data_IF_678980182963
#
_entry.id   IF_678980182963
#
_cell.length_a   1.000
_cell.length_b   1.000
_cell.length_c   1.000
_cell.angle_alpha   90.00
_cell.angle_beta   90.00
_cell.angle_gamma   90.00
#
_symmetry.space_group_name_H-M   'P 1'
#
loop_
_entity.id
_entity.type
_entity.pdbx_description
1 polymer ?
#
# COMPACT_ATOMS: atom_id res chain seq x y z
N UNK A 1 3.66 -86.40 19.39
CA UNK A 1 3.80 -85.72 17.60
C UNK A 1 2.87 -84.74 17.65
N UNK A 2 3.67 -83.80 17.82
CA UNK A 2 3.43 -82.14 17.76
C UNK A 2 3.19 -81.16 16.64
N UNK A 3 2.05 -81.01 15.90
CA UNK A 3 1.95 -80.21 15.24
C UNK A 3 2.32 -79.09 15.28
N UNK A 4 3.49 -78.27 14.83
CA UNK A 4 3.38 -76.90 14.95
C UNK A 4 3.04 -76.27 13.47
N UNK A 5 1.74 -75.39 13.83
CA UNK A 5 1.57 -74.36 12.94
C UNK A 5 2.52 -73.28 13.02
N UNK A 6 2.69 -73.01 11.35
CA UNK A 6 3.54 -71.67 11.41
C UNK A 6 2.69 -70.61 10.31
N UNK A 7 2.38 -69.50 11.60
CA UNK A 7 1.83 -68.53 11.02
C UNK A 7 3.22 -67.32 10.52
N UNK A 8 2.87 -67.16 8.70
CA UNK A 8 3.36 -66.34 8.23
C UNK A 8 2.55 -64.87 8.27
N UNK A 9 3.07 -64.29 8.36
CA UNK A 9 2.38 -62.77 8.65
C UNK A 9 2.71 -61.58 6.98
N UNK A 10 1.54 -62.03 6.27
CA UNK A 10 1.49 -61.17 4.98
C UNK A 10 1.23 -59.82 5.18
N UNK A 11 2.86 -59.28 4.86
CA UNK A 11 2.75 -57.53 5.06
C UNK A 11 2.80 -57.46 3.58
N UNK A 12 0.82 -56.85 3.77
CA UNK A 12 0.67 -56.16 2.67
C UNK A 12 1.47 -54.34 2.48
N UNK A 13 2.57 -54.15 1.85
CA UNK A 13 3.20 -52.83 1.36
C UNK A 13 2.27 -52.42 0.62
N UNK A 14 1.45 -51.10 1.27
CA UNK A 14 0.81 -50.31 0.38
C UNK A 14 2.14 -49.43 0.00
N UNK A 15 1.71 -49.54 -1.48
CA UNK A 15 2.80 -48.63 -2.44
C UNK A 15 1.75 -47.51 -2.61
N UNK A 16 1.83 -46.36 -1.95
CA UNK A 16 1.41 -45.06 -2.16
C UNK A 16 2.28 -44.31 -3.00
N UNK A 17 2.37 -44.41 -4.11
CA UNK A 17 2.66 -43.58 -5.11
C UNK A 17 1.87 -42.21 -5.13
N UNK A 18 3.12 -40.96 -4.68
CA UNK A 18 2.64 -39.99 -4.65
C UNK A 18 2.84 -39.69 -5.92
N UNK A 19 1.54 -39.61 -6.65
CA UNK A 19 1.45 -38.83 -7.81
C UNK A 19 2.22 -37.42 -7.77
N UNK A 20 3.75 -37.62 -8.03
CA UNK A 20 4.06 -35.89 -8.23
C UNK A 20 3.81 -35.02 -9.57
N UNK A 21 2.47 -35.28 -9.40
CA UNK A 21 2.06 -34.42 -10.44
C UNK A 21 3.09 -32.81 -11.30
N UNK A 22 3.22 -33.20 -12.15
CA UNK A 22 4.14 -32.06 -12.57
C UNK A 22 3.86 -30.81 -12.16
N UNK A 23 4.71 -29.94 -11.71
CA UNK A 23 3.87 -28.41 -11.13
C UNK A 23 3.40 -27.66 -12.56
N UNK A 24 2.10 -27.12 -12.19
CA UNK A 24 1.03 -26.62 -13.06
C UNK A 24 1.98 -25.16 -13.09
N UNK A 25 2.53 -24.93 -14.35
CA UNK A 25 2.72 -23.61 -14.82
C UNK A 25 1.78 -22.60 -15.87
N UNK A 26 1.55 -20.99 -15.54
CA UNK A 26 0.70 -20.38 -15.97
C UNK A 26 1.26 -20.59 -17.17
N UNK A 27 0.92 -20.61 -18.37
CA UNK A 27 1.33 -20.82 -19.67
C UNK A 27 1.65 -18.52 -20.20
N UNK A 28 2.57 -18.40 -20.68
CA UNK A 28 2.97 -17.42 -20.65
C UNK A 28 2.39 -16.84 -22.26
N UNK A 29 2.25 -17.78 -23.04
CA UNK A 29 1.68 -17.28 -24.33
C UNK A 29 -0.09 -17.00 -23.79
N UNK A 30 -0.55 -17.57 -23.50
CA UNK A 30 -1.89 -17.40 -23.03
C UNK A 30 -2.07 -15.93 -22.69
N UNK A 31 -1.06 -15.07 -21.74
CA UNK A 31 -0.95 -14.36 -20.99
C UNK A 31 -0.64 -13.15 -22.04
N UNK A 32 0.48 -13.27 -23.51
CA UNK A 32 0.28 -12.75 -24.00
C UNK A 32 -0.72 -12.16 -25.32
N UNK A 33 -1.56 -12.85 -25.29
CA UNK A 33 -2.57 -13.50 -25.99
C UNK A 33 -3.74 -12.37 -25.45
N UNK A 34 -3.56 -12.12 -24.04
CA UNK A 34 -4.62 -11.36 -23.29
C UNK A 34 -4.55 -10.05 -23.52
N UNK A 35 -3.19 -9.53 -23.75
CA UNK A 35 -2.18 -8.21 -23.98
C UNK A 35 -3.08 -7.57 -24.59
N UNK A 36 -3.63 -7.99 -26.05
CA UNK A 36 -4.16 -7.23 -26.98
C UNK A 36 -5.80 -6.53 -26.29
N UNK A 37 -6.44 -7.12 -25.49
CA UNK A 37 -7.50 -6.80 -24.59
C UNK A 37 -6.90 -5.85 -23.55
N UNK A 38 -5.88 -6.60 -22.47
CA UNK A 38 -5.35 -5.24 -21.62
C UNK A 38 -4.69 -4.33 -22.03
N UNK A 39 -4.21 -3.91 -22.80
CA UNK A 39 -3.43 -2.57 -23.19
C UNK A 39 -3.86 -1.89 -23.17
N UNK A 40 -5.48 -1.46 -23.97
CA UNK A 40 -6.41 -0.60 -24.41
C UNK A 40 -7.24 -0.73 -23.08
N UNK A 41 -7.37 -1.37 -22.44
CA UNK A 41 -8.12 -1.35 -20.93
C UNK A 41 -7.16 -0.34 -20.25
N UNK A 42 -6.31 -1.00 -19.95
CA UNK A 42 -5.20 -0.14 -19.08
C UNK A 42 -5.34 1.76 -19.51
N UNK A 43 -5.19 2.22 -20.61
CA UNK A 43 -4.69 3.06 -21.80
C UNK A 43 -6.40 3.97 -21.16
N UNK A 44 -7.75 2.93 -21.35
CA UNK A 44 -8.66 3.67 -20.85
C UNK A 44 -8.88 3.67 -19.34
N UNK A 45 -7.99 3.55 -18.18
CA UNK A 45 -8.14 3.69 -17.07
C UNK A 45 -7.74 4.92 -17.00
N UNK A 46 -6.51 4.76 -16.95
CA UNK A 46 -5.19 5.92 -17.27
C UNK A 46 -5.79 7.24 -17.90
N UNK A 47 -7.07 7.31 -18.98
CA UNK A 47 -7.75 8.44 -19.47
C UNK A 47 -8.54 8.61 -18.46
N UNK A 48 -9.10 8.00 -17.57
CA UNK A 48 -10.67 8.46 -16.54
C UNK A 48 -9.89 7.96 -15.25
N UNK A 49 -8.79 8.85 -14.50
CA UNK A 49 -8.74 8.79 -13.15
C UNK A 49 -9.98 9.70 -12.58
N UNK A 50 -9.87 8.71 -11.31
CA UNK A 50 -11.13 9.40 -10.18
C UNK A 50 -10.11 9.63 -8.92
N UNK A 51 -10.14 10.61 -8.38
CA UNK A 51 -9.45 10.86 -6.78
C UNK A 51 -10.41 10.42 -6.04
N UNK A 52 -9.76 9.81 -4.66
CA UNK A 52 -10.09 9.33 -3.66
C UNK A 52 -11.07 9.63 -3.46
N UNK A 53 -12.26 8.69 -2.98
CA UNK A 53 -13.88 9.02 -2.24
C UNK A 53 -14.67 9.49 -3.68
N UNK A 54 -14.01 9.01 -4.89
CA UNK A 54 -15.04 9.96 -5.98
C UNK A 54 -14.35 8.66 -7.16
N UNK A 55 -14.37 7.51 -7.03
CA UNK A 55 -14.07 6.20 -7.85
C UNK A 55 -14.91 5.48 -8.75
N UNK A 56 -16.64 6.23 -9.13
CA UNK A 56 -17.34 5.68 -9.37
C UNK A 56 -17.38 4.91 -10.46
N UNK A 57 -17.28 5.82 -11.68
CA UNK A 57 -16.44 5.02 -12.79
C UNK A 57 -15.91 4.08 -12.83
N UNK A 58 -14.70 3.97 -12.06
CA UNK A 58 -13.62 3.84 -12.21
C UNK A 58 -14.00 1.56 -11.39
N UNK A 59 -14.61 2.11 -10.42
CA UNK A 59 -15.24 0.99 -9.60
C UNK A 59 -16.52 0.28 -10.80
N UNK A 60 -17.60 1.01 -11.11
CA UNK A 60 -18.33 0.67 -12.19
C UNK A 60 -17.52 -0.20 -13.30
N UNK A 61 -16.62 0.03 -13.79
CA UNK A 61 -16.05 -0.44 -15.16
C UNK A 61 -15.61 -1.53 -14.42
N UNK A 62 -14.39 -1.74 -13.00
CA UNK A 62 -13.85 -2.88 -13.07
C UNK A 62 -14.83 -4.24 -12.82
N UNK A 63 -15.82 -3.74 -11.51
CA UNK A 63 -17.07 -4.66 -11.03
C UNK A 63 -17.71 -5.14 -12.71
N UNK A 64 -17.69 -4.00 -13.82
CA UNK A 64 -18.76 -4.90 -15.08
C UNK A 64 -17.70 -5.99 -15.89
N UNK A 65 -15.55 -5.62 -15.63
CA UNK A 65 -15.14 -6.13 -16.06
C UNK A 65 -15.08 -8.16 -15.62
N UNK A 66 -14.96 -7.56 -14.34
CA UNK A 66 -15.24 -9.17 -13.55
C UNK A 66 -16.36 -10.07 -13.77
N UNK A 67 -17.78 -9.38 -13.67
CA UNK A 67 -18.94 -10.29 -14.30
C UNK A 67 -18.67 -10.40 -15.52
N UNK A 68 -17.94 -10.13 -16.42
CA UNK A 68 -17.82 -10.72 -17.74
C UNK A 68 -17.49 -12.32 -17.82
N UNK A 69 -16.29 -12.39 -16.77
CA UNK A 69 -15.47 -13.79 -16.61
C UNK A 69 -16.13 -14.49 -15.62
N UNK A 70 -17.61 -14.12 -14.82
CA UNK A 70 -18.21 -15.09 -14.19
C UNK A 70 -17.87 -14.95 -12.23
N UNK A 71 -16.99 -13.84 -12.63
CA UNK A 71 -16.93 -13.72 -10.77
C UNK A 71 -18.08 -12.74 -10.76
N UNK A 72 -18.72 -13.27 -9.51
CA UNK A 72 -20.01 -12.41 -7.84
C UNK A 72 -19.14 -11.43 -7.73
N UNK A 73 -19.68 -9.98 -7.89
CA UNK A 73 -19.13 -8.96 -8.02
C UNK A 73 -20.24 -8.50 -6.88
N UNK A 74 -19.98 -7.58 -5.55
CA UNK A 74 -20.30 -6.57 -4.88
C UNK A 74 -19.67 -5.74 -4.29
N UNK A 75 -20.80 -4.29 -4.85
CA UNK A 75 -20.56 -3.15 -5.04
C UNK A 75 -20.53 -2.08 -3.94
N UNK A 76 -20.36 -1.20 -3.56
CA UNK A 76 -20.77 -0.21 -2.84
C UNK A 76 -20.20 -0.67 -1.40
N UNK A 77 -19.19 -1.63 -0.73
CA UNK A 77 -18.98 -2.02 0.42
C UNK A 77 -18.07 -0.77 1.26
N UNK A 78 -18.39 -1.09 2.45
CA UNK A 78 -17.66 -0.02 3.28
C UNK A 78 -18.11 1.49 3.27
N UNK A 79 -19.65 1.34 2.81
CA UNK A 79 -20.17 2.71 2.34
C UNK A 79 -18.93 3.62 1.19
N UNK A 80 -18.23 3.12 0.56
CA UNK A 80 -17.31 3.44 -0.35
C UNK A 80 -17.94 2.76 -1.78
N UNK A 81 -17.22 3.17 -3.44
CA UNK A 81 -16.77 3.10 -3.95
C UNK A 81 -16.04 1.49 -4.00
N UNK A 82 -15.73 0.76 -2.83
CA UNK A 82 -14.95 -0.29 -3.23
C UNK A 82 -15.86 -1.41 -3.09
N UNK A 83 -15.29 -2.48 -4.00
CA UNK A 83 -15.76 -3.64 -4.60
C UNK A 83 -14.90 -4.96 -3.95
N UNK A 84 -16.06 -5.59 -4.09
CA UNK A 84 -15.39 -7.30 -3.56
C UNK A 84 -16.00 -8.84 -4.37
N UNK A 85 -15.00 -9.10 -5.26
CA UNK A 85 -15.39 -9.99 -6.23
C UNK A 85 -15.36 -11.75 -5.59
N UNK A 86 -15.79 -12.35 -5.63
CA UNK A 86 -15.57 -13.80 -5.19
C UNK A 86 -15.68 -14.89 -6.22
N UNK A 87 -14.48 -15.33 -6.53
CA UNK A 87 -14.79 -16.53 -7.12
C UNK A 87 -14.85 -17.85 -6.96
N UNK A 88 -15.57 -18.70 -6.50
CA UNK A 88 -15.52 -20.11 -5.99
C UNK A 88 -15.03 -21.16 -6.41
N UNK A 89 -13.98 -22.10 -6.55
CA UNK A 89 -14.01 -22.92 -7.34
C UNK A 89 -13.53 -24.35 -6.36
N UNK A 90 -14.20 -24.62 -5.80
CA UNK A 90 -14.82 -25.69 -4.83
C UNK A 90 -13.83 -25.93 -3.33
N UNK A 91 -13.84 -26.91 -2.78
CA UNK A 91 -12.92 -26.91 -1.50
C UNK A 91 -11.68 -26.54 -1.41
N UNK A 92 -11.05 -25.30 -0.77
CA UNK A 92 -9.77 -25.09 -0.59
C UNK A 92 -9.18 -23.69 0.14
N UNK A 93 -8.51 -23.38 -0.10
CA UNK A 93 -7.71 -21.67 0.38
C UNK A 93 -8.40 -20.50 -0.28
N UNK A 94 -8.65 -19.48 0.72
CA UNK A 94 -9.39 -18.28 0.16
C UNK A 94 -7.86 -17.75 -0.30
N UNK A 95 -7.76 -16.51 -0.87
CA UNK A 95 -6.19 -15.69 -1.34
C UNK A 95 -7.61 -14.64 -1.62
N UNK A 96 -7.12 -13.66 -1.06
CA UNK A 96 -7.24 -12.15 -1.07
C UNK A 96 -6.01 -11.46 -2.22
N UNK A 97 -6.76 -11.16 -3.04
CA UNK A 97 -5.96 -9.99 -4.34
C UNK A 97 -6.69 -9.11 -3.90
N UNK A 98 -6.02 -7.86 -3.78
CA UNK A 98 -6.14 -6.46 -3.62
C UNK A 98 -5.65 -5.62 -5.12
N UNK A 99 -6.17 -5.11 -5.49
CA UNK A 99 -5.80 -3.50 -6.50
C UNK A 99 -6.64 -2.25 -5.44
N UNK A 100 -5.51 -1.03 -5.83
CA UNK A 100 -6.25 0.13 -5.66
C UNK A 100 -6.88 0.72 -6.55
N UNK A 101 -7.79 1.76 -6.74
CA UNK A 101 -8.61 2.48 -7.78
C UNK A 101 -8.24 4.27 -8.02
N UNK A 102 -7.90 4.50 -7.10
CA UNK A 102 -7.81 6.17 -6.73
C UNK A 102 -6.49 6.51 -7.39
N UNK A 103 -7.13 7.76 -7.84
CA UNK A 103 -5.77 8.75 -8.48
C UNK A 103 -5.19 10.01 -7.63
N UNK A 104 -4.30 10.53 -8.17
CA UNK A 104 -4.20 11.89 -7.37
C UNK A 104 -4.57 13.43 -8.30
N UNK A 105 -4.71 14.29 -7.33
CA UNK A 105 -5.22 15.85 -7.55
C UNK A 105 -3.86 16.57 -8.18
N UNK A 106 -3.42 16.39 -9.83
CA UNK A 106 -2.20 16.31 -10.22
C UNK A 106 -2.45 16.25 -11.98
N UNK A 107 -1.71 17.64 -12.28
CA UNK A 107 -2.05 17.57 -13.94
C UNK A 107 -0.68 16.89 -14.55
N UNK A 108 -1.14 15.92 -15.75
CA UNK A 108 -0.42 15.44 -16.22
C UNK A 108 0.37 15.95 -17.03
N UNK A 109 2.23 15.46 -17.29
CA UNK A 109 2.92 16.13 -18.16
C UNK A 109 3.53 15.27 -18.86
N UNK A 110 3.08 14.26 -19.16
CA UNK A 110 4.19 13.05 -19.58
C UNK A 110 4.40 12.86 -21.10
N UNK A 111 3.33 13.89 -21.79
CA UNK A 111 3.12 13.64 -23.34
C UNK A 111 2.87 12.70 -24.19
N UNK A 112 2.20 11.85 -23.12
CA UNK A 112 1.23 10.29 -24.18
C UNK A 112 0.72 10.69 -24.79
N UNK A 113 -0.10 9.96 -25.55
CA UNK A 113 -1.00 10.18 -26.74
C UNK A 113 -2.28 9.46 -25.76
N UNK A 114 -2.25 8.96 -25.06
CA UNK A 114 -3.38 9.00 -24.00
C UNK A 114 -3.35 9.36 -22.81
N UNK A 115 -2.74 10.21 -22.47
CA UNK A 115 -2.81 11.19 -21.26
C UNK A 115 -3.83 11.81 -20.61
N UNK A 116 -3.78 12.26 -19.83
CA UNK A 116 -5.11 12.22 -18.73
C UNK A 116 -5.61 13.80 -18.86
N UNK A 117 -6.69 14.22 -18.96
CA UNK A 117 -7.19 15.69 -19.30
C UNK A 117 -8.33 15.75 -18.39
N UNK A 118 -8.58 14.86 -17.32
CA UNK A 118 -10.12 15.16 -16.24
C UNK A 118 -9.18 16.31 -15.11
N UNK A 119 -10.00 17.11 -14.98
CA UNK A 119 -10.21 17.44 -13.95
C UNK A 119 -10.56 17.28 -12.55
N UNK A 120 -10.21 17.92 -11.61
CA UNK A 120 -11.29 17.85 -10.23
C UNK A 120 -10.93 19.05 -9.37
N UNK A 121 -12.55 19.73 -8.81
CA UNK A 121 -11.96 20.78 -8.29
C UNK A 121 -12.76 20.42 -6.83
N UNK A 122 -11.94 21.38 -5.89
CA UNK A 122 -11.74 21.35 -4.51
C UNK A 122 -11.62 22.55 -3.73
N UNK A 123 -12.45 23.18 -2.68
CA UNK A 123 -12.22 24.54 -2.50
C UNK A 123 -11.99 25.65 -3.35
N UNK A 124 -12.90 25.41 -4.47
CA UNK A 124 -12.77 26.83 -5.41
C UNK A 124 -11.34 26.19 -6.19
N UNK A 125 -10.68 25.47 -6.68
CA UNK A 125 -8.62 25.12 -6.72
C UNK A 125 -9.46 23.95 -7.80
N UNK A 126 -8.89 24.02 -9.16
CA UNK A 126 -9.05 23.27 -10.14
C UNK A 126 -7.74 22.68 -10.49
N UNK A 127 -7.35 21.64 -10.54
CA UNK A 127 -6.46 20.51 -10.47
C UNK A 127 -6.93 19.75 -11.79
N UNK A 128 -5.56 19.16 -12.80
CA UNK A 128 -5.65 17.43 -13.32
C UNK A 128 -6.08 16.80 -12.25
N UNK A 129 -5.74 15.62 -12.80
CA UNK A 129 -6.21 14.35 -12.09
C UNK A 129 -5.08 13.24 -12.59
N UNK A 130 -4.10 12.96 -12.15
CA UNK A 130 -3.43 11.63 -12.72
C UNK A 130 -3.22 10.47 -12.23
N UNK A 131 -3.26 9.06 -12.72
CA UNK A 131 -2.52 8.15 -11.94
C UNK A 131 -1.14 7.82 -11.57
N UNK A 132 -0.38 8.98 -10.91
CA UNK A 132 0.80 8.95 -10.59
C UNK A 132 1.08 8.22 -9.91
N UNK A 133 0.53 7.55 -9.46
CA UNK A 133 0.94 6.24 -8.41
C UNK A 133 0.72 4.53 -8.98
N UNK A 134 0.09 4.87 -10.46
CA UNK A 134 0.23 3.62 -11.08
C UNK A 134 -0.78 2.84 -10.57
N UNK A 135 -1.78 3.27 -9.97
CA UNK A 135 -2.92 2.34 -9.59
C UNK A 135 -3.85 1.70 -10.99
N UNK A 136 -3.53 2.33 -12.10
CA UNK A 136 -4.01 1.99 -13.66
C UNK A 136 -3.34 0.61 -13.96
N UNK A 137 -2.02 0.61 -13.47
CA UNK A 137 -1.29 -0.81 -13.76
C UNK A 137 -1.20 -2.04 -12.84
N UNK A 138 -2.09 -1.16 -11.63
CA UNK A 138 -2.28 -2.29 -10.49
C UNK A 138 -3.41 -2.88 -11.14
N UNK A 139 -4.97 -2.27 -10.91
CA UNK A 139 -6.18 -2.45 -11.30
C UNK A 139 -6.11 -3.33 -12.49
N UNK A 140 -5.53 -3.13 -14.23
CA UNK A 140 -4.95 -4.10 -15.36
C UNK A 140 -4.18 -5.25 -15.16
N UNK A 141 -3.27 -5.55 -14.16
CA UNK A 141 -2.84 -6.44 -13.42
C UNK A 141 -3.97 -7.50 -12.38
N UNK A 142 -4.33 -6.60 -12.04
CA UNK A 142 -5.29 -7.67 -11.34
C UNK A 142 -6.30 -8.12 -12.17
N UNK A 143 -7.00 -7.34 -12.65
CA UNK A 143 -8.20 -8.08 -14.25
C UNK A 143 -7.17 -9.21 -14.53
N UNK A 144 -6.38 -9.07 -15.25
CA UNK A 144 -5.49 -9.76 -16.14
C UNK A 144 -5.01 -11.44 -15.16
N UNK A 145 -4.41 -11.69 -13.96
CA UNK A 145 -4.55 -12.20 -12.79
C UNK A 145 -5.68 -13.01 -13.04
N UNK A 146 -6.75 -12.10 -12.77
CA UNK A 146 -8.53 -12.77 -12.53
C UNK A 146 -8.90 -13.78 -13.60
N UNK A 147 -8.18 -13.48 -14.76
CA UNK A 147 -8.64 -13.26 -16.30
C UNK A 147 -7.55 -14.74 -16.18
N UNK A 148 -6.25 -14.82 -16.03
CA UNK A 148 -5.83 -16.11 -16.37
C UNK A 148 -6.04 -17.09 -15.30
N UNK A 149 -6.33 -16.70 -14.29
CA UNK A 149 -6.46 -18.12 -13.25
C UNK A 149 -7.68 -18.78 -13.71
N UNK A 150 -8.89 -17.78 -13.88
CA UNK A 150 -10.31 -18.13 -14.36
C UNK A 150 -10.06 -19.10 -15.23
N UNK A 151 -9.43 -19.14 -16.66
CA UNK A 151 -8.96 -19.49 -17.52
C UNK A 151 -8.82 -21.08 -17.10
N UNK A 152 -8.10 -21.04 -16.21
CA UNK A 152 -6.73 -22.74 -15.47
C UNK A 152 -7.94 -22.92 -14.44
N UNK A 153 -8.97 -22.78 -14.27
CA UNK A 153 -9.76 -23.23 -12.68
C UNK A 153 -10.16 -24.55 -12.56
N UNK A 154 -9.54 -25.24 -13.94
CA UNK A 154 -9.37 -26.74 -13.53
C UNK A 154 -8.47 -27.31 -12.93
N UNK A 155 -7.71 -26.42 -12.88
CA UNK A 155 -5.80 -26.75 -12.27
C UNK A 155 -5.82 -26.79 -10.66
N UNK A 156 -6.59 -25.40 -9.95
CA UNK A 156 -6.91 -24.91 -8.85
C UNK A 156 -8.31 -25.58 -7.70
N UNK A 157 -8.50 -25.27 -6.60
CA UNK A 157 -9.39 -25.47 -6.31
C UNK A 157 -9.02 -24.36 -4.89
N UNK A 158 -10.52 -23.90 -4.71
CA UNK A 158 -10.36 -22.75 -3.37
C UNK A 158 -11.19 -21.54 -3.54
N UNK A 159 -11.07 -20.41 -3.18
CA UNK A 159 -11.65 -18.99 -3.25
C UNK A 159 -10.56 -17.81 -3.26
N UNK A 160 -10.94 -17.65 -4.96
CA UNK A 160 -10.29 -15.97 -5.01
C UNK A 160 -11.21 -14.39 -4.64
N UNK A 161 -10.81 -13.97 -3.98
CA UNK A 161 -11.27 -12.87 -3.36
C UNK A 161 -10.32 -11.82 -4.13
N UNK A 162 -11.08 -10.80 -4.95
CA UNK A 162 -10.82 -9.86 -5.78
C UNK A 162 -11.14 -8.79 -4.71
N UNK A 163 -10.26 -7.52 -4.42
CA UNK A 163 -10.40 -6.55 -4.02
C UNK A 163 -10.12 -5.52 -4.79
N UNK A 164 -11.44 -4.14 -5.13
CA UNK A 164 -10.90 -2.88 -5.22
C UNK A 164 -11.10 -2.48 -4.43
N UNK A 165 -9.90 -1.85 -3.78
CA UNK A 165 -9.88 -0.89 -3.20
C UNK A 165 -10.17 0.61 -3.44
N UNK A 166 -11.01 1.82 -3.05
CA UNK A 166 -10.61 3.08 -3.33
C UNK A 166 -9.55 3.67 -2.30
N UNK A 167 -9.58 4.93 -2.06
CA UNK A 167 -9.17 5.80 -1.55
C UNK A 167 -7.97 5.45 -0.82
N UNK A 168 -6.84 4.67 -1.45
CA UNK A 168 -5.54 4.36 -0.54
C UNK A 168 -5.04 5.97 -0.63
N UNK A 169 -4.71 6.82 -1.38
CA UNK A 169 -3.74 7.95 -1.19
C UNK A 169 -4.06 8.41 -0.06
N UNK A 170 -5.22 8.30 0.60
CA UNK A 170 -5.70 9.36 1.65
C UNK A 170 -5.57 7.87 3.13
N UNK A 171 -5.09 7.06 2.77
CA UNK A 171 -5.01 6.03 3.60
C UNK A 171 -6.53 5.60 4.18
N UNK A 172 -8.04 5.77 3.81
CA UNK A 172 -9.08 5.23 4.35
C UNK A 172 -9.44 4.17 3.59
N UNK A 173 -9.11 3.93 2.73
CA UNK A 173 -9.79 2.58 1.74
C UNK A 173 -9.64 1.49 2.63
N UNK A 174 -8.65 0.65 2.74
CA UNK A 174 -8.70 -0.74 3.39
C UNK A 174 -9.51 -0.75 4.93
N UNK A 175 -9.61 0.41 5.36
CA UNK A 175 -9.88 0.74 7.06
C UNK A 175 -11.68 0.68 6.65
N UNK A 176 -11.93 1.43 5.71
CA UNK A 176 -13.69 1.58 5.25
C UNK A 176 -13.65 -0.19 5.00
N UNK A 177 -13.09 -0.81 4.35
CA UNK A 177 -13.79 -2.16 3.62
C UNK A 177 -13.64 -2.76 4.78
N UNK A 178 -12.41 -3.16 5.77
CA UNK A 178 -12.37 -4.28 6.89
C UNK A 178 -13.46 -3.65 7.62
N UNK A 179 -13.89 -2.61 8.31
CA UNK A 179 -15.31 -2.12 9.33
C UNK A 179 -16.43 -2.24 8.35
N UNK A 180 -16.82 -2.11 6.80
CA UNK A 180 -17.55 -3.04 6.72
C UNK A 180 -17.48 -3.80 6.23
N UNK A 181 -16.95 -4.76 7.10
CA UNK A 181 -17.26 -6.20 7.44
C UNK A 181 -16.78 -7.81 6.24
N UNK A 182 -15.82 -6.86 5.32
CA UNK A 182 -15.46 -7.98 4.39
C UNK A 182 -15.23 -9.03 4.62
N UNK A 183 -14.03 -9.56 5.80
CA UNK A 183 -14.04 -10.63 6.62
C UNK A 183 -15.07 -11.74 6.92
N UNK A 184 -16.30 -10.66 7.73
CA UNK A 184 -17.47 -11.22 8.56
C UNK A 184 -18.61 -11.79 6.97
N UNK A 185 -18.68 -11.17 6.06
CA UNK A 185 -19.39 -11.36 4.57
C UNK A 185 -19.18 -12.43 3.96
N UNK A 186 -17.81 -12.31 3.52
CA UNK A 186 -17.16 -13.11 2.16
C UNK A 186 -15.96 -14.45 3.13
N UNK A 187 -15.60 -14.25 4.10
CA UNK A 187 -14.81 -15.03 5.12
C UNK A 187 -13.05 -14.51 5.10
N UNK A 188 -13.27 -15.38 5.80
CA UNK A 188 -11.59 -14.93 6.56
C UNK A 188 -10.28 -15.20 5.44
N UNK A 189 -9.59 -14.57 5.05
CA UNK A 189 -8.68 -14.89 3.67
C UNK A 189 -7.41 -15.97 4.67
N UNK A 190 -7.10 -16.55 3.87
CA UNK A 190 -5.89 -17.54 4.15
C UNK A 190 -4.54 -16.80 3.82
N UNK A 191 -4.60 -16.24 2.72
CA UNK A 191 -3.56 -14.96 2.12
C UNK A 191 -3.96 -14.12 1.79
N UNK A 192 -3.20 -12.34 1.88
CA UNK A 192 -3.73 -11.68 1.37
C UNK A 192 -2.59 -11.01 0.24
N UNK A 193 -2.63 -10.76 -0.65
CA UNK A 193 -1.73 -10.05 -1.98
C UNK A 193 -1.95 -9.07 -2.52
N UNK A 194 -1.23 -8.53 -2.50
CA UNK A 194 -0.85 -6.73 -3.68
C UNK A 194 0.48 -6.87 -3.97
N UNK A 195 0.41 -5.67 -4.60
CA UNK A 195 1.15 -5.82 -5.92
C UNK A 195 1.51 -3.88 -5.58
N UNK A 196 2.56 -2.95 -5.65
CA UNK A 196 2.68 -1.67 -6.24
C UNK A 196 3.54 -1.63 -7.26
N UNK A 197 3.41 -0.43 -7.90
CA UNK A 197 4.34 0.01 -9.01
C UNK A 197 5.63 0.32 -8.67
N UNK A 198 6.91 0.05 -8.96
CA UNK A 198 8.15 0.27 -9.15
C UNK A 198 8.83 1.54 -10.24
N UNK A 199 9.28 2.77 -9.94
CA UNK A 199 9.56 3.91 -11.10
C UNK A 199 10.28 3.35 -11.19
N UNK A 200 11.26 2.85 -10.30
CA UNK A 200 13.06 2.45 -10.03
C UNK A 200 13.45 1.19 -10.50
N UNK A 201 12.53 -0.17 -10.42
CA UNK A 201 13.00 -1.21 -10.90
C UNK A 201 12.34 -1.20 -12.35
N UNK A 202 13.09 -1.90 -13.17
CA UNK A 202 13.27 -2.16 -14.65
C UNK A 202 11.66 -2.83 -14.94
N UNK A 203 10.94 -2.60 -16.10
CA UNK A 203 9.97 -3.12 -16.45
C UNK A 203 10.32 -4.38 -17.02
N UNK A 204 9.87 -5.44 -16.46
CA UNK A 204 9.75 -7.05 -16.40
C UNK A 204 10.82 -7.82 -15.51
N UNK A 205 10.67 -6.92 -14.40
CA UNK A 205 11.06 -7.62 -12.75
C UNK A 205 10.69 -7.44 -11.97
N UNK A 206 10.36 -7.64 -10.81
CA UNK A 206 9.51 -7.69 -9.41
C UNK A 206 10.39 -7.43 -8.44
N UNK A 207 10.18 -7.17 -7.48
CA UNK A 207 11.05 -6.55 -6.05
C UNK A 207 10.04 -7.41 -4.94
N UNK A 208 10.93 -7.92 -3.84
CA UNK A 208 10.68 -8.39 -2.75
C UNK A 208 11.22 -8.05 -1.81
N UNK A 209 10.52 -7.39 -0.13
CA UNK A 209 11.48 -7.36 0.76
C UNK A 209 10.28 -7.95 1.81
N UNK A 210 11.00 -8.45 3.03
CA UNK A 210 10.81 -9.47 3.85
C UNK A 210 10.51 -8.84 5.44
N UNK A 211 9.71 -8.66 6.07
CA UNK A 211 8.97 -8.12 7.40
C UNK A 211 8.88 -6.52 7.11
N UNK A 212 9.35 -5.50 7.59
CA UNK A 212 8.88 -4.00 6.99
C UNK A 212 9.20 -3.88 6.03
N UNK A 213 8.76 -3.36 4.69
CA UNK A 213 8.75 -2.97 3.72
C UNK A 213 8.48 -1.10 3.24
N UNK A 214 7.11 -0.74 3.74
CA UNK A 214 7.22 0.79 4.13
C UNK A 214 6.54 0.97 5.41
N UNK A 215 6.94 1.90 5.49
CA UNK A 215 6.70 2.66 7.19
C UNK A 215 5.13 3.16 7.06
N UNK A 216 5.08 3.17 8.47
CA UNK A 216 3.61 3.89 9.19
C UNK A 216 3.32 5.36 8.58
N UNK A 217 2.74 5.82 8.78
CA UNK A 217 2.51 7.39 8.47
C UNK A 217 1.00 8.13 9.28
N UNK A 218 1.50 9.13 9.97
CA UNK A 218 0.74 9.82 10.63
C UNK A 218 1.07 11.87 10.74
N UNK A 219 0.20 12.24 10.73
CA UNK A 219 0.07 13.45 10.86
C UNK A 219 0.13 13.93 12.25
N UNK A 220 0.85 15.28 12.41
CA UNK A 220 0.68 15.96 13.87
C UNK A 220 0.65 17.16 13.82
N UNK A 221 -0.74 17.90 14.01
CA UNK A 221 -0.80 19.52 14.48
C UNK A 221 -0.58 19.60 16.06
N UNK A 222 0.81 20.49 16.06
CA UNK A 222 0.96 21.83 17.30
C UNK A 222 0.48 22.55 17.52
N UNK A 223 -0.32 23.29 18.22
CA UNK A 223 -0.75 24.68 18.48
C UNK A 223 0.00 25.19 19.73
N UNK A 224 0.78 25.78 19.27
CA UNK A 224 1.96 26.49 20.32
C UNK A 224 0.93 28.04 20.91
N UNK A 225 0.77 28.09 22.39
CA UNK A 225 0.34 28.91 22.85
C UNK A 225 1.15 29.79 23.00
N UNK A 226 0.88 31.26 22.86
CA UNK A 226 1.84 32.41 23.95
C UNK A 226 0.93 33.39 24.72
N UNK A 227 1.73 35.20 24.50
CA UNK A 227 0.96 35.76 24.85
C UNK A 227 1.50 36.74 24.20
N UNK A 228 0.70 37.47 23.40
CA UNK A 228 0.93 38.38 22.09
C UNK A 228 0.98 39.81 22.98
N UNK A 229 1.20 40.66 22.27
CA UNK A 229 1.90 42.13 22.63
C UNK A 229 2.49 42.54 21.30
N UNK A 230 2.89 44.18 21.46
CA UNK A 230 3.27 44.90 20.41
C UNK A 230 4.56 44.96 20.33
N UNK A 231 5.08 44.43 19.18
CA UNK A 231 6.29 44.00 18.83
C UNK A 231 7.96 44.62 19.86
N UNK A 232 7.48 46.22 19.86
CA UNK A 232 8.48 47.14 20.63
C UNK A 232 8.40 46.72 21.90
N UNK A 233 7.40 45.53 22.66
CA UNK A 233 7.44 45.31 23.98
C UNK A 233 7.14 43.99 24.28
N UNK A 234 8.67 43.35 23.81
CA UNK A 234 8.65 41.69 24.22
C UNK A 234 8.36 41.31 25.72
N UNK A 235 9.15 42.07 26.40
CA UNK A 235 9.14 41.96 27.85
C UNK A 235 7.27 41.98 28.23
N UNK A 236 6.28 42.34 27.90
CA UNK A 236 5.00 41.87 28.40
C UNK A 236 4.13 40.59 27.71
N UNK A 237 5.12 40.14 27.28
CA UNK A 237 4.97 38.70 26.10
C UNK A 237 5.38 37.53 26.56
N UNK A 238 4.70 36.40 25.81
CA UNK A 238 5.18 35.04 25.72
C UNK A 238 5.24 34.98 24.46
N UNK A 239 6.67 34.78 23.45
CA UNK A 239 6.34 34.64 22.11
C UNK A 239 6.32 33.74 21.74
N UNK A 240 5.38 33.02 21.04
CA UNK A 240 5.03 32.38 20.30
C UNK A 240 5.48 31.61 19.20
N UNK A 241 6.20 32.33 18.64
CA UNK A 241 7.18 32.40 17.27
C UNK A 241 8.48 32.07 17.79
N UNK A 242 8.88 32.49 18.76
CA UNK A 242 10.44 32.40 19.12
C UNK A 242 10.14 30.82 20.17
N UNK A 243 9.28 30.34 21.17
CA UNK A 243 9.03 29.05 21.33
C UNK A 243 8.77 28.38 19.98
N UNK A 244 8.14 28.38 19.44
CA UNK A 244 8.03 27.06 18.18
C UNK A 244 9.55 27.11 17.30
N UNK A 245 9.96 28.24 17.58
CA UNK A 245 11.68 27.65 17.21
C UNK A 245 12.30 26.92 17.67
N UNK A 246 12.38 27.05 19.47
CA UNK A 246 12.62 26.56 19.99
C UNK A 246 12.25 24.76 20.17
N UNK A 247 11.16 24.92 19.76
CA UNK A 247 10.42 23.37 19.77
C UNK A 247 10.92 22.67 18.30
N UNK A 248 10.89 23.44 17.60
CA UNK A 248 11.54 22.74 16.48
C UNK A 248 12.83 22.19 16.07
N UNK A 249 13.99 22.71 16.66
CA UNK A 249 15.14 22.27 17.36
C UNK A 249 15.02 21.42 18.06
N UNK A 250 14.32 21.29 19.30
CA UNK A 250 14.17 20.03 20.21
C UNK A 250 13.50 18.69 19.89
N UNK A 251 12.33 18.90 19.25
CA UNK A 251 11.65 17.87 18.22
C UNK A 251 12.77 16.90 17.23
N UNK A 252 14.14 17.72 16.55
CA UNK A 252 15.15 16.92 16.04
C UNK A 252 15.95 16.02 17.13
N UNK A 253 15.54 16.03 18.15
CA UNK A 253 16.46 15.18 19.47
C UNK A 253 15.76 14.20 19.54
N UNK A 254 14.50 13.86 19.11
CA UNK A 254 13.93 12.26 19.05
C UNK A 254 14.22 11.59 18.46
N UNK A 255 14.54 12.06 17.24
CA UNK A 255 15.57 10.84 16.27
C UNK A 255 17.00 10.87 16.72
N UNK A 256 17.58 11.93 16.74
CA UNK A 256 18.83 11.96 16.99
C UNK A 256 19.63 11.53 18.28
N UNK A 257 18.82 11.63 19.77
CA UNK A 257 19.15 11.56 21.15
C UNK A 257 17.97 10.53 21.73
N UNK A 258 16.89 10.18 21.62
CA UNK A 258 16.11 9.19 22.29
C UNK A 258 15.80 7.98 21.60
N UNK A 259 15.81 7.92 20.42
CA UNK A 259 15.71 6.28 19.32
C UNK A 259 17.10 5.65 19.67
N UNK A 260 16.58 4.68 19.76
CA UNK A 260 18.20 3.51 19.62
C UNK A 260 18.81 4.00 17.75
N UNK A 261 20.11 3.93 17.76
CA UNK A 261 20.50 3.99 16.65
C UNK A 261 20.54 3.44 15.28
N UNK A 262 19.90 1.99 15.58
CA UNK A 262 19.68 1.06 14.51
C UNK A 262 18.02 1.22 14.12
N UNK A 263 17.42 1.83 15.16
CA UNK A 263 15.74 1.79 14.51
C UNK A 263 15.36 3.42 13.49
N UNK A 264 14.75 3.30 12.84
CA UNK A 264 14.51 4.32 11.75
C UNK A 264 13.37 5.07 12.07
N UNK A 265 13.42 6.32 12.28
CA UNK A 265 12.09 7.13 12.12
C UNK A 265 12.35 8.40 11.58
N UNK A 266 11.31 9.06 11.06
CA UNK A 266 11.55 10.45 10.49
C UNK A 266 10.24 11.25 11.72
N UNK A 267 10.56 12.43 11.80
CA UNK A 267 9.79 13.49 12.62
C UNK A 267 10.27 14.94 12.08
N UNK A 268 9.41 15.20 11.05
CA UNK A 268 9.62 16.01 10.01
C UNK A 268 8.18 17.31 10.49
N UNK A 269 9.00 18.83 10.65
CA UNK A 269 8.10 19.39 10.27
C UNK A 269 8.12 20.20 9.25
N UNK A 270 6.54 20.16 8.71
CA UNK A 270 6.53 20.26 7.47
C UNK A 270 5.96 21.57 7.43
N UNK A 271 4.95 22.31 8.17
CA UNK A 271 4.52 23.79 7.92
C UNK A 271 5.19 24.36 9.25
N UNK A 272 4.85 25.77 9.56
CA UNK A 272 4.52 26.99 10.27
C UNK A 272 3.70 27.98 10.15
N UNK A 273 2.88 28.25 10.68
CA UNK A 273 1.80 29.40 10.50
C UNK A 273 1.86 30.25 11.96
N UNK A 274 2.29 31.38 11.36
CA UNK A 274 2.32 32.54 12.73
C UNK A 274 1.85 34.27 12.07
N UNK A 275 1.57 34.87 12.87
CA UNK A 275 1.72 36.61 12.46
C UNK A 275 0.50 36.76 11.80
N UNK A 276 0.67 37.67 11.47
CA UNK A 276 -0.06 38.89 10.30
C UNK A 276 0.59 39.99 10.12
N UNK A 277 1.59 40.51 11.27
CA UNK A 277 2.30 41.86 10.89
C UNK A 277 3.54 42.03 11.56
N UNK A 278 4.46 42.36 11.29
CA UNK A 278 5.88 42.40 11.72
C UNK A 278 5.67 43.14 13.33
N UNK A 279 5.01 44.04 13.60
CA UNK A 279 5.25 44.61 14.82
C UNK A 279 4.18 44.06 15.97
N UNK A 280 3.76 42.83 15.29
CA UNK A 280 2.23 41.98 16.74
C UNK A 280 3.38 40.74 16.80
N UNK A 281 3.59 40.52 18.32
CA UNK A 281 3.60 39.15 18.90
C UNK A 281 2.19 38.52 18.53
N UNK A 282 1.74 37.64 17.89
CA UNK A 282 0.94 36.93 17.85
C UNK A 282 0.61 35.93 19.39
N UNK A 283 -0.61 35.04 19.60
CA UNK A 283 -1.16 34.63 20.42
C UNK A 283 -1.12 33.29 20.42
N UNK A 284 -0.78 32.41 19.27
CA UNK A 284 -0.38 31.43 18.72
C UNK A 284 0.39 31.00 17.77
N UNK A 285 0.93 29.82 17.60
CA UNK A 285 1.57 29.57 16.36
C UNK A 285 1.24 27.86 15.73
N UNK A 286 0.96 27.32 14.71
CA UNK A 286 0.50 26.37 14.12
C UNK A 286 1.60 25.84 13.48
N UNK A 287 2.00 24.10 13.88
CA UNK A 287 3.03 23.63 13.36
C UNK A 287 2.22 22.31 12.72
N UNK A 288 3.01 21.92 11.26
CA UNK A 288 2.07 21.01 11.07
C UNK A 288 3.49 19.53 10.70
N UNK A 289 3.54 18.62 11.28
CA UNK A 289 4.18 17.52 11.11
C UNK A 289 3.80 15.80 10.59
N UNK A 290 4.85 15.21 9.96
CA UNK A 290 4.51 13.60 9.43
C UNK A 290 5.81 12.99 10.13
N UNK A 291 5.11 11.87 10.59
CA UNK A 291 6.09 10.92 11.40
C UNK A 291 5.58 10.27 10.41
N UNK A 292 7.22 9.17 10.30
CA UNK A 292 7.22 7.54 9.76
C UNK A 292 8.01 6.90 10.69
N UNK A 293 7.53 5.74 11.46
CA UNK A 293 7.69 4.68 12.09
C UNK A 293 7.71 3.08 11.66
N UNK A 294 8.31 2.36 11.75
CA UNK A 294 7.53 0.55 11.21
C UNK A 294 7.28 0.31 12.68
N UNK A 295 7.92 0.15 13.57
CA UNK A 295 7.62 0.14 14.78
C UNK A 295 6.20 0.56 15.90
N UNK A 296 5.25 0.05 16.60
CA UNK A 296 4.58 0.55 17.20
C UNK A 296 5.46 1.35 18.66
N UNK A 297 6.47 0.34 19.23
CA UNK A 297 7.12 0.50 20.29
C UNK A 297 7.45 2.68 20.00
N UNK A 298 8.37 2.74 19.18
CA UNK A 298 9.05 3.46 18.09
C UNK A 298 7.64 4.50 18.30
N UNK A 299 6.72 4.80 17.59
CA UNK A 299 6.27 5.50 17.42
C UNK A 299 5.13 6.12 18.86
N UNK A 300 4.83 5.25 19.92
CA UNK A 300 4.42 5.53 21.18
C UNK A 300 5.45 6.32 21.76
N UNK A 301 6.55 5.82 21.93
CA UNK A 301 7.71 6.56 22.34
C UNK A 301 7.93 7.91 21.48
N UNK A 302 7.79 8.35 20.02
CA UNK A 302 7.50 9.76 19.87
C UNK A 302 6.74 10.64 20.06
N UNK A 303 5.25 10.00 20.05
CA UNK A 303 4.03 10.45 21.14
C UNK A 303 4.59 11.39 22.07
N UNK A 304 5.07 10.19 22.99
CA UNK A 304 5.47 10.39 24.30
C UNK A 304 6.41 11.66 24.69
N UNK A 305 7.61 11.35 23.67
CA UNK A 305 8.40 13.25 23.79
C UNK A 305 8.31 14.04 22.92
N UNK A 306 7.08 14.03 21.96
CA UNK A 306 6.77 15.48 21.86
C UNK A 306 5.88 16.14 22.59
N UNK A 307 4.62 15.08 23.50
CA UNK A 307 4.23 15.77 24.38
C UNK A 307 5.33 16.31 25.82
N UNK A 308 6.63 15.71 26.08
CA UNK A 308 7.01 15.99 26.86
C UNK A 308 7.88 17.34 26.81
N UNK A 309 8.76 17.36 25.24
CA UNK A 309 9.31 18.22 24.96
C UNK A 309 8.20 19.37 25.08
N UNK A 310 7.00 19.55 24.30
CA UNK A 310 6.25 20.73 24.29
C UNK A 310 6.22 21.73 25.58
N UNK A 311 5.65 20.26 26.61
CA UNK A 311 5.41 20.62 27.70
C UNK A 311 6.50 21.20 28.21
N UNK A 312 7.45 20.68 28.32
CA UNK A 312 9.18 21.37 29.23
C UNK A 312 9.10 23.07 28.74
N UNK A 313 9.28 23.03 26.82
CA UNK A 313 9.63 24.26 26.89
C UNK A 313 8.20 25.59 27.13
N UNK A 314 6.87 25.03 26.98
CA UNK A 314 6.19 25.85 27.56
C UNK A 314 6.51 26.71 29.28
N UNK A 315 6.58 24.96 29.87
CA UNK A 315 6.86 25.48 31.00
C UNK A 315 8.22 26.55 31.66
N UNK A 316 9.54 26.18 30.91
CA UNK A 316 10.47 27.01 30.86
C UNK A 316 10.50 28.60 30.47
N UNK A 317 9.48 28.49 29.61
CA UNK A 317 9.20 29.91 28.92
C UNK A 317 8.33 30.77 30.06
N UNK A 318 7.24 29.85 31.40
CA UNK A 318 6.93 30.52 32.04
C UNK A 318 5.32 30.28 32.08
N UNK A 319 4.79 30.00 31.28
CA UNK A 319 3.61 29.71 30.22
C UNK A 319 2.87 28.85 31.87
N UNK A 320 1.39 29.24 32.19
CA UNK A 320 0.76 28.28 32.63
C UNK A 320 0.44 27.18 32.57
N UNK A 321 -0.16 26.00 33.07
CA UNK A 321 -0.61 24.78 32.33
C UNK A 321 -1.81 24.70 31.13
N UNK A 322 -2.61 25.92 31.49
CA UNK A 322 -3.78 26.10 30.60
C UNK A 322 -3.15 26.63 29.16
N UNK A 323 -2.07 27.06 29.34
CA UNK A 323 -1.17 27.41 27.53
C UNK A 323 -0.23 26.35 27.22
N UNK A 324 -0.36 25.13 27.63
CA UNK A 324 0.58 24.22 27.27
C UNK A 324 0.43 24.21 25.49
N UNK A 325 1.42 23.79 24.86
CA UNK A 325 0.49 23.47 23.60
C UNK A 325 -0.02 22.20 23.58
N UNK A 326 -1.36 22.24 22.58
CA UNK A 326 -2.01 21.58 22.33
C UNK A 326 -1.52 20.92 21.01
N UNK A 327 -1.57 19.07 21.50
CA UNK A 327 -1.22 18.43 20.43
C UNK A 327 -2.45 17.18 20.14
N UNK A 328 -2.58 17.74 18.64
CA UNK A 328 -3.57 16.85 18.04
C UNK A 328 -3.04 15.67 17.09
N UNK A 329 -2.80 14.69 17.57
CA UNK A 329 -2.37 13.30 16.38
C UNK A 329 -3.71 13.13 15.18
N UNK A 330 -3.52 12.38 14.40
CA UNK A 330 -4.63 12.48 13.30
C UNK A 330 -5.09 11.30 13.64
N UNK A 331 -6.78 11.40 13.41
CA UNK A 331 -7.27 10.25 13.43
C UNK A 331 -6.90 8.89 12.22
N UNK A 332 -6.35 9.79 11.16
CA UNK A 332 -6.05 9.04 10.04
C UNK A 332 -4.64 8.26 10.31
N UNK A 333 -4.63 7.20 10.37
CA UNK A 333 -3.15 6.57 10.49
C UNK A 333 -2.81 5.22 10.11
N UNK A 334 -1.99 5.49 9.14
CA UNK A 334 -1.50 3.98 7.87
C UNK A 334 -0.34 3.35 8.88
N UNK A 335 -0.77 2.52 9.28
CA UNK A 335 0.25 1.02 9.81
C UNK A 335 1.28 0.91 8.70
N UNK A 336 2.76 0.33 9.44
CA UNK A 336 3.78 0.35 8.41
C UNK A 336 3.23 -1.23 7.61
N UNK A 337 3.58 -1.11 6.60
CA UNK A 337 3.75 -2.89 5.76
C UNK A 337 4.71 -3.79 6.40
N UNK A 338 4.17 -4.48 6.84
CA UNK A 338 5.08 -5.88 6.98
C UNK A 338 4.60 -6.98 6.34
N UNK A 339 5.44 -8.09 5.46
CA UNK A 339 5.55 -8.89 4.31
C UNK A 339 5.17 -9.83 5.30
N UNK A 340 4.55 -11.07 5.23
CA UNK A 340 4.98 -12.28 5.97
C UNK A 340 6.49 -12.97 5.65
N UNK A 341 7.25 -13.68 6.63
CA UNK A 341 8.57 -13.48 5.62
C UNK A 341 8.02 -15.02 4.94
N UNK A 342 7.99 -16.12 5.40
CA UNK A 342 7.62 -17.39 4.69
C UNK A 342 6.70 -17.40 3.45
N UNK A 343 5.75 -16.42 3.31
CA UNK A 343 4.96 -16.29 2.05
C UNK A 343 5.96 -15.54 1.05
N UNK A 344 6.66 -14.33 1.63
CA UNK A 344 7.42 -13.75 0.78
C UNK A 344 8.29 -14.83 -0.06
N UNK A 345 8.80 -15.82 0.90
CA UNK A 345 9.74 -16.73 0.12
C UNK A 345 9.12 -17.41 -0.46
N UNK A 346 8.20 -18.14 -0.59
CA UNK A 346 6.46 -18.52 -1.59
C UNK A 346 6.72 -17.88 -2.65
N UNK A 347 6.15 -16.28 -2.22
CA UNK A 347 5.94 -15.86 -3.88
C UNK A 347 7.09 -15.51 -4.75
N UNK A 348 8.38 -15.08 -3.92
CA UNK A 348 9.56 -14.99 -5.02
C UNK A 348 10.18 -16.14 -5.55
N UNK A 349 9.68 -17.63 -4.34
CA UNK A 349 9.92 -18.24 -5.20
C UNK A 349 9.04 -19.35 -6.63
N UNK A 350 8.11 -18.43 -6.37
CA UNK A 350 7.07 -18.59 -7.96
C UNK A 350 7.36 -17.71 -8.75
N UNK A 351 7.96 -16.80 -8.51
CA UNK A 351 8.39 -15.29 -9.22
C UNK A 351 9.92 -15.70 -10.13
N UNK A 352 10.42 -16.56 -9.03
CA UNK A 352 11.59 -16.78 -10.17
C UNK A 352 11.74 -18.24 -10.99
N UNK A 353 10.82 -18.96 -10.65
CA UNK A 353 10.29 -20.18 -11.48
C UNK A 353 10.01 -19.61 -12.77
N UNK A 354 9.27 -18.65 -12.64
CA UNK A 354 8.12 -17.95 -13.68
C UNK A 354 9.37 -16.95 -14.70
N UNK A 355 9.64 -16.08 -14.49
CA UNK A 355 10.73 -15.43 -14.86
C UNK A 355 12.14 -15.28 -14.76
N UNK A 356 12.47 -16.12 -13.99
CA UNK A 356 14.10 -16.56 -13.97
C UNK A 356 14.75 -15.50 -12.45
N UNK A 357 15.40 -16.20 -12.28
CA UNK A 357 16.66 -15.41 -10.51
C UNK A 357 16.68 -14.62 -10.81
N UNK A 358 17.28 -13.88 -11.67
CA UNK A 358 17.93 -12.89 -12.50
C UNK A 358 16.96 -11.41 -12.32
N UNK A 359 15.59 -12.00 -12.18
CA UNK A 359 14.27 -10.71 -12.69
C UNK A 359 13.78 -10.85 -11.23
N UNK A 360 14.04 -11.33 -10.35
CA UNK A 360 13.47 -11.20 -9.04
C UNK A 360 14.75 -10.56 -8.26
N UNK A 361 14.09 -9.18 -7.32
CA UNK A 361 15.23 -8.28 -7.02
C UNK A 361 14.94 -8.64 -5.50
N UNK A 362 15.68 -8.18 -4.44
CA UNK A 362 15.29 -7.30 -3.06
C UNK A 362 14.76 -6.29 -2.84
N UNK A 363 14.01 -6.17 -2.89
CA UNK A 363 12.76 -4.36 -2.44
C UNK A 363 13.52 -4.15 -1.18
N UNK A 364 14.02 -2.83 -1.61
CA UNK A 364 14.68 -1.72 -0.24
C UNK A 364 13.71 -1.27 0.75
N UNK A 365 13.85 -1.42 2.06
CA UNK A 365 12.99 -0.64 2.60
C UNK A 365 12.51 0.75 2.45
N UNK A 366 11.72 1.45 2.32
CA UNK A 366 11.04 2.62 2.44
C UNK A 366 10.35 3.13 3.32
N UNK A 367 10.21 4.69 3.26
CA UNK A 367 9.56 5.53 4.29
C UNK A 367 8.55 5.80 3.81
N UNK A 368 7.59 5.17 2.79
CA UNK A 368 6.45 5.57 2.00
C UNK A 368 5.39 4.32 2.78
N UNK A 369 4.00 4.93 2.57
CA UNK A 369 3.34 4.11 3.27
C UNK A 369 2.14 4.09 2.28
N UNK A 370 1.22 3.04 2.83
CA UNK A 370 0.73 2.26 2.10
C UNK A 370 -0.41 1.44 2.93
N UNK A 371 -2.03 1.32 2.76
CA UNK A 371 -3.28 1.27 3.92
C UNK A 371 -3.22 -0.34 3.48
N UNK A 372 -2.44 -1.49 2.44
CA UNK A 372 -2.83 -2.30 2.32
C UNK A 372 -2.36 -3.13 3.32
N UNK A 373 -1.45 -2.63 4.19
CA UNK A 373 -1.21 -3.37 5.65
C UNK A 373 -2.21 -3.65 6.89
N UNK A 374 -3.15 -2.84 6.34
CA UNK A 374 -4.59 -3.10 7.21
C UNK A 374 -4.88 -4.97 7.24
N UNK A 375 -5.25 -5.16 5.57
CA UNK A 375 -5.45 -6.24 6.09
C UNK A 375 -4.98 -7.61 6.26
N UNK A 376 -3.78 -7.54 6.82
CA UNK A 376 -2.75 -8.46 8.04
C UNK A 376 -2.67 -7.91 9.24
N UNK A 377 -3.00 -7.10 9.12
CA UNK A 377 -3.31 -6.45 10.83
C UNK A 377 -4.57 -6.26 11.70
N UNK A 378 -5.50 -7.08 11.32
CA UNK A 378 -6.61 -7.33 11.90
C UNK A 378 -6.11 -8.33 13.20
N UNK A 379 -7.58 -8.81 13.75
CA UNK A 379 -7.73 -9.68 14.85
C UNK A 379 -7.19 -10.93 14.83
N UNK A 380 -7.45 -11.47 12.70
CA UNK A 380 -7.14 -12.74 12.29
C UNK A 380 -5.60 -12.83 11.96
N UNK A 381 -4.87 -11.75 12.12
CA UNK A 381 -3.22 -11.72 11.62
C UNK A 381 -3.43 -12.51 10.34
N UNK A 382 -4.25 -12.22 9.15
CA UNK A 382 -4.04 -12.86 7.98
C UNK A 382 -2.50 -12.87 7.27
N UNK A 383 -1.61 -13.90 6.92
CA UNK A 383 -0.16 -13.35 6.46
C UNK A 383 -0.56 -12.65 5.14
N UNK A 384 0.26 -11.57 5.21
CA UNK A 384 -0.16 -10.47 3.98
C UNK A 384 1.17 -10.01 3.15
N UNK A 385 1.89 -9.92 1.89
CA UNK A 385 2.42 -9.68 0.96
C UNK A 385 2.26 -8.69 -0.12
N UNK A 386 3.04 -7.06 -0.03
CA UNK A 386 2.67 -6.01 -0.90
C UNK A 386 3.84 -6.41 -1.36
N UNK A 387 4.65 -7.07 -2.70
CA UNK A 387 5.71 -6.57 -3.82
C UNK A 387 5.34 -5.89 -4.71
N UNK A 388 6.59 -5.54 -5.20
CA UNK A 388 7.32 -4.68 -6.20
C UNK A 388 7.02 -4.92 -7.38
N UNK A 389 6.49 -4.65 -8.30
CA UNK A 389 6.01 -4.25 -9.76
C UNK A 389 7.14 -3.35 -10.52
N UNK A 390 8.04 -3.70 -11.46
CA UNK A 390 8.87 -3.11 -12.03
C UNK A 390 8.47 -2.22 -12.66
N UNK A 391 8.19 -1.09 -13.50
CA UNK A 391 7.80 -0.21 -14.29
C UNK A 391 8.60 0.68 -14.79
N UNK A 392 9.95 0.40 -14.49
CA UNK A 392 10.88 1.46 -15.15
C UNK A 392 10.67 1.21 -17.08
N UNK A 393 10.72 2.53 -17.66
CA UNK A 393 10.96 1.64 -19.08
C UNK A 393 12.73 2.36 -19.30
N UNK A 394 12.97 1.01 -20.20
CA UNK A 394 14.44 0.90 -20.74
C UNK A 394 15.23 1.69 -21.03
N UNK A 395 14.37 2.97 -21.64
CA UNK A 395 15.26 3.89 -22.43
C UNK A 395 15.15 5.41 -21.30
N UNK A 396 14.37 5.38 -20.53
CA UNK A 396 14.10 6.19 -19.26
C UNK A 396 15.62 5.59 -17.80
N UNK A 397 15.90 4.28 -18.02
CA UNK A 397 17.21 3.86 -17.25
C UNK A 397 18.24 4.23 -18.22
N UNK A 398 18.29 4.14 -19.13
CA UNK A 398 19.53 4.14 -20.05
C UNK A 398 20.03 5.50 -19.76
N UNK A 399 18.92 6.64 -19.75
CA UNK A 399 18.98 8.23 -19.26
C UNK A 399 19.56 8.48 -18.17
N UNK A 400 18.99 7.63 -17.38
CA UNK A 400 19.23 8.35 -16.04
C UNK A 400 18.30 9.24 -15.45
N UNK A 401 16.80 9.19 -15.97
CA UNK A 401 15.75 9.85 -16.58
C UNK A 401 14.25 9.19 -15.52
N UNK A 402 14.52 9.13 -14.15
CA UNK A 402 13.11 8.62 -13.64
C UNK A 402 13.10 9.30 -12.56
N UNK A 403 11.48 9.27 -13.24
CA UNK A 403 10.62 10.46 -12.43
C UNK A 403 10.13 9.67 -11.26
N UNK A 404 9.94 9.41 -9.84
CA UNK A 404 9.08 8.90 -8.98
C UNK A 404 7.77 9.14 -9.17
N UNK A 405 7.17 8.08 -8.12
CA UNK A 405 6.00 8.49 -8.37
C UNK A 405 5.42 9.55 -7.42
N UNK A 406 4.04 9.91 -7.88
CA UNK A 406 3.43 11.25 -7.37
C UNK A 406 4.72 12.35 -8.38
N UNK A 407 4.71 12.12 -9.07
CA UNK A 407 5.73 12.80 -10.31
C UNK A 407 4.39 13.30 -11.46
N UNK A 408 4.40 14.34 -12.26
CA UNK A 408 3.49 14.41 -13.31
C UNK A 408 4.81 13.69 -14.39
N UNK A 409 5.55 13.71 -14.52
CA UNK A 409 5.73 13.07 -15.64
C UNK A 409 6.04 11.43 -15.35
N UNK A 410 5.68 10.99 -14.61
CA UNK A 410 5.83 9.11 -14.51
C UNK A 410 4.62 8.76 -15.55
N UNK A 411 5.24 7.29 -16.18
CA UNK A 411 4.95 6.70 -16.87
C UNK A 411 5.54 5.24 -16.68
N UNK A 412 4.69 4.31 -16.68
CA UNK A 412 5.00 2.85 -16.86
C UNK A 412 5.53 2.00 -18.15
N UNK A 413 6.28 1.06 -18.48
CA UNK A 413 6.44 0.42 -19.56
C UNK A 413 5.10 -0.29 -19.59
N UNK A 414 4.04 -0.33 -20.47
CA UNK A 414 2.67 -0.80 -19.91
C UNK A 414 2.86 -2.15 -20.47
N UNK A 415 3.71 -2.40 -22.03
CA UNK A 415 3.75 -3.92 -22.00
C UNK A 415 4.38 -5.29 -21.62
N UNK A 416 5.61 -4.83 -21.18
CA UNK A 416 6.29 -5.37 -20.18
C UNK A 416 6.16 -5.88 -18.50
N UNK A 417 5.38 -4.68 -17.91
CA UNK A 417 4.97 -4.45 -17.15
C UNK A 417 3.30 -5.35 -16.58
N UNK A 418 2.78 -5.32 -17.35
CA UNK A 418 1.41 -6.24 -17.60
C UNK A 418 2.09 -7.31 -17.73
N UNK A 419 2.69 -7.94 -18.70
CA UNK A 419 2.94 -9.58 -19.00
C UNK A 419 3.61 -10.12 -17.73
N UNK A 420 4.78 -9.46 -17.24
CA UNK A 420 5.57 -9.78 -15.88
C UNK A 420 4.80 -9.79 -14.82
N UNK A 421 3.44 -8.98 -14.59
CA UNK A 421 2.90 -8.48 -13.28
C UNK A 421 1.83 -9.48 -12.86
N UNK A 422 1.00 -9.86 -14.08
CA UNK A 422 -0.21 -10.79 -14.65
C UNK A 422 0.63 -12.35 -14.14
N UNK A 423 2.30 -12.92 -15.18
CA UNK A 423 2.46 -14.05 -14.86
C UNK A 423 2.75 -14.33 -13.20
N UNK A 424 3.65 -13.24 -12.99
CA UNK A 424 4.27 -13.70 -11.86
C UNK A 424 2.82 -14.12 -10.26
N UNK A 425 2.06 -13.23 -10.38
CA UNK A 425 0.95 -12.84 -9.43
C UNK A 425 -0.21 -14.23 -10.23
N UNK A 426 -0.44 -14.13 -11.19
CA UNK A 426 -1.17 -15.67 -11.31
C UNK A 426 -0.37 -16.69 -10.97
N UNK A 427 1.01 -17.45 -11.38
CA UNK A 427 1.64 -18.17 -10.61
C UNK A 427 1.87 -18.51 -8.86
N UNK A 428 2.06 -17.43 -8.65
CA UNK A 428 2.17 -17.05 -7.01
C UNK A 428 0.43 -17.31 -6.29
N UNK A 429 -0.29 -16.77 -7.14
CA UNK A 429 -2.04 -17.46 -6.73
C UNK A 429 -1.80 -19.04 -6.91
N UNK A 430 -1.36 -19.01 -7.78
CA UNK A 430 -2.25 -20.88 -8.69
C UNK A 430 -0.92 -22.32 -7.15
N UNK A 431 0.70 -21.58 -7.30
CA UNK A 431 0.95 -22.16 -6.21
C UNK A 431 0.43 -22.04 -4.51
N UNK A 432 -0.08 -20.72 -4.46
CA UNK A 432 -0.75 -20.93 -2.84
C UNK A 432 -2.68 -21.94 -3.06
N UNK A 433 -2.97 -21.84 -4.10
CA UNK A 433 -4.05 -22.67 -4.50
C UNK A 433 -3.55 -24.14 -4.25
N UNK A 434 -2.60 -24.20 -4.67
CA UNK A 434 -1.99 -26.16 -4.77
C UNK A 434 -1.11 -26.43 -3.80
N UNK A 435 -1.44 -24.99 -2.45
CA UNK A 435 -0.08 -25.49 -1.76
C UNK A 435 1.98 -26.31 -1.91
N UNK A 436 1.88 -25.46 -3.49
CA UNK A 436 2.99 -25.95 -3.39
C UNK A 436 4.19 -24.25 -2.94
#
# INVERSE_FOLDING_TARGET
MQLIFSLFPFLFLFNTQLNNADPVAVDKQSIKEDLPYLIPFYKKLHQMPEVSLQEKETSALLASELRKIGVTVTENVGNSYGIVGIFKNGEGPTILYRTDMDALPMSEKTGLPYASSKTYTTNGTTSGVMHSCGHDMHMTTWLGTARALIKMKDQWKGTLMLIGQPAEEIGAGAKALLEGGIYETFGVPNYAVGLHCSPTIPAGKVGYGKGYTMAASESVTITVYGIGAHGASPHMSVDPIVLSSMLIMELQTITSRSLKPIESAVVTVGSIHAGTASNIIPDEVKLGLTLRTFKEEVRTMIHKRITEICHGTAMAAGLPPEKYPKIAFSPVYIAANYNNELLVDKLSGSAKKSIGENMVVNAEVQMVAEDFSAYGRTSHKVPSVLFWLGTAPEERIKKNDLPGLHSPFYYPDPEKSLETGILVTSQSLLDLFTGK
#
